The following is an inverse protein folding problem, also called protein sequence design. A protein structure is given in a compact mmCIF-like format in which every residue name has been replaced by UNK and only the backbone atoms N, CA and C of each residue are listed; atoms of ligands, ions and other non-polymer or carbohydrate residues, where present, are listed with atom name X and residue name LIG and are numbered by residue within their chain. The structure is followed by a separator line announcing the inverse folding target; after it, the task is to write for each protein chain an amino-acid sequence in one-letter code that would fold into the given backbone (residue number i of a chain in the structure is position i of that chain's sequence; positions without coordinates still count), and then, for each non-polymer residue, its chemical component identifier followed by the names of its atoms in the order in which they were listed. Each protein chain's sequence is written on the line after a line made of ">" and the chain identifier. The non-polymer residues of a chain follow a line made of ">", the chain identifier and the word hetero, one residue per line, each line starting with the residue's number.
data_IF_401258707565
#
_entry.id   IF_401258707565
#
_cell.length_a   1.000
_cell.length_b   1.000
_cell.length_c   1.000
_cell.angle_alpha   90.00
_cell.angle_beta   90.00
_cell.angle_gamma   90.00
#
_symmetry.space_group_name_H-M   'P 1'
#
loop_
_entity.id
_entity.type
_entity.pdbx_description
1 polymer ?
#
# COMPACT_ATOMS: atom_id res chain seq x y z
N UNK A 1 -19.93 24.45 11.74
CA UNK A 1 -19.17 23.75 11.63
C UNK A 1 -19.10 22.97 10.60
N UNK A 2 -17.99 23.30 9.56
CA UNK A 2 -17.61 22.36 8.30
C UNK A 2 -16.76 21.13 8.43
N UNK A 3 -17.45 20.13 7.92
CA UNK A 3 -17.47 19.24 8.22
C UNK A 3 -16.22 18.72 7.24
N UNK A 4 -14.59 19.45 7.73
CA UNK A 4 -13.35 18.59 7.23
C UNK A 4 -13.34 17.03 7.25
N UNK A 5 -14.58 16.71 6.35
CA UNK A 5 -14.25 15.34 5.96
C UNK A 5 -12.22 15.24 5.78
N UNK A 6 -11.20 14.41 6.52
CA UNK A 6 -10.32 13.82 6.41
C UNK A 6 -10.06 13.30 5.06
N UNK A 7 -9.00 13.66 3.57
CA UNK A 7 -9.28 12.73 2.38
C UNK A 7 -9.08 11.39 2.81
N UNK A 8 -9.90 10.47 2.45
CA UNK A 8 -9.82 9.39 2.19
C UNK A 8 -8.37 8.60 1.27
N UNK A 9 -7.76 8.13 0.84
CA UNK A 9 -6.92 7.37 -0.13
C UNK A 9 -6.67 5.40 -0.27
N UNK A 10 -7.62 5.04 -1.12
CA UNK A 10 -7.01 3.60 -1.29
C UNK A 10 -5.78 3.47 -2.24
N UNK A 11 -4.73 3.02 -1.31
CA UNK A 11 -3.18 3.65 -2.18
C UNK A 11 -2.86 1.71 -2.95
N UNK A 12 -3.42 1.39 -3.64
CA UNK A 12 -2.32 -0.19 -4.34
C UNK A 12 -1.51 -0.24 -5.35
N UNK A 13 -0.42 -0.47 -4.17
CA UNK A 13 0.99 -0.68 -4.89
C UNK A 13 1.81 -1.49 -4.92
N UNK A 14 3.12 -1.59 -4.79
CA UNK A 14 4.05 -2.45 -4.59
C UNK A 14 4.47 -1.77 -3.21
N UNK A 15 5.14 -3.15 -1.80
CA UNK A 15 5.51 -2.73 -0.92
C UNK A 15 7.23 -3.63 -0.84
N UNK A 16 7.86 -2.94 -0.23
CA UNK A 16 10.09 -3.47 -0.10
C UNK A 16 9.68 -3.31 1.38
N UNK A 17 10.46 -4.28 2.66
CA UNK A 17 10.62 -4.30 3.57
C UNK A 17 12.39 -3.29 3.43
N UNK A 18 13.47 -3.40 2.89
CA UNK A 18 14.37 -2.40 2.77
C UNK A 18 14.60 -1.41 1.53
N UNK A 19 14.47 -0.26 2.06
CA UNK A 19 14.58 1.03 0.88
C UNK A 19 13.57 1.84 1.15
N UNK A 20 13.22 2.48 0.33
CA UNK A 20 11.48 2.96 -0.10
C UNK A 20 11.28 3.49 -1.41
N UNK A 21 10.19 2.56 -1.66
CA UNK A 21 9.53 2.64 -3.21
C UNK A 21 7.79 1.71 -2.88
N UNK A 22 7.25 2.42 -3.81
CA UNK A 22 5.61 1.66 -3.77
C UNK A 22 4.54 2.29 -2.48
N UNK A 23 4.14 1.62 -1.76
CA UNK A 23 3.42 2.11 -0.59
C UNK A 23 4.46 2.64 0.57
N UNK A 24 5.77 1.90 0.43
CA UNK A 24 6.62 2.16 1.39
C UNK A 24 7.38 4.16 1.50
N UNK A 25 6.89 4.28 0.03
CA UNK A 25 7.16 5.59 -0.25
C UNK A 25 5.84 6.58 -0.12
N UNK A 26 5.13 6.01 -0.13
CA UNK A 26 3.27 6.88 -0.13
C UNK A 26 2.82 6.71 1.12
N UNK A 27 2.74 5.67 1.45
CA UNK A 27 2.27 5.56 2.75
C UNK A 27 2.29 7.17 3.73
N UNK A 28 3.38 6.83 4.48
CA UNK A 28 4.19 8.04 5.17
C UNK A 28 3.91 9.31 4.99
N UNK A 29 4.01 10.02 3.74
CA UNK A 29 3.97 11.21 3.63
C UNK A 29 2.32 11.68 2.98
N UNK A 30 1.78 11.12 2.62
CA UNK A 30 0.03 10.97 2.53
C UNK A 30 -0.38 11.01 3.98
N UNK A 31 0.27 10.58 5.11
CA UNK A 31 -0.62 10.46 6.61
C UNK A 31 0.20 11.40 7.03
N UNK A 32 1.52 11.86 7.12
CA UNK A 32 2.15 13.11 7.28
C UNK A 32 1.33 14.49 6.79
N UNK A 33 1.06 14.63 5.78
CA UNK A 33 -0.32 15.65 5.18
C UNK A 33 -1.88 15.42 5.75
N UNK A 34 -1.96 14.25 6.35
CA UNK A 34 -3.47 14.40 6.96
C UNK A 34 -4.47 13.64 5.90
N UNK A 35 -3.77 13.06 4.96
CA UNK A 35 -4.63 11.86 4.45
C UNK A 35 -4.64 10.49 5.09
N UNK A 36 -6.17 10.06 5.03
CA UNK A 36 -6.45 8.74 5.57
C UNK A 36 -6.03 7.47 5.06
N UNK A 37 -5.27 6.89 4.70
CA UNK A 37 -4.66 5.73 3.73
C UNK A 37 -4.80 4.51 4.03
N UNK A 38 -5.25 3.89 3.19
CA UNK A 38 -5.32 2.02 3.00
C UNK A 38 -4.69 1.76 2.26
N UNK A 39 -4.18 1.36 2.90
CA UNK A 39 -2.89 0.34 1.68
C UNK A 39 -2.94 -0.98 1.30
N UNK A 40 -3.45 -1.77 0.19
CA UNK A 40 -3.07 -2.72 -0.07
C UNK A 40 -1.44 -3.03 -1.22
N UNK A 41 -1.11 -3.77 -0.26
CA UNK A 41 0.31 -4.23 -1.01
C UNK A 41 -0.11 -5.44 -2.07
N UNK A 42 0.59 -4.98 -3.48
CA UNK A 42 0.43 -5.97 -4.42
C UNK A 42 1.58 -7.07 -4.69
N UNK A 43 2.46 -6.81 -4.32
CA UNK A 43 3.59 -7.55 -2.97
C UNK A 43 4.43 -6.85 -1.98
N UNK A 44 5.00 -8.12 -1.22
CA UNK A 44 6.17 -7.64 0.30
C UNK A 44 7.21 -8.93 -0.63
N UNK A 45 8.24 -7.68 -0.81
CA UNK A 45 9.66 -8.64 -1.05
C UNK A 45 10.65 -7.95 -0.42
N UNK A 46 11.05 -8.47 -0.09
CA UNK A 46 12.88 -7.65 0.93
C UNK A 46 13.60 -6.61 0.27
N UNK A 47 13.59 -6.23 -0.68
CA UNK A 47 14.05 -5.01 -1.54
C UNK A 47 13.50 -4.77 -2.99
N UNK A 48 13.54 -3.66 -3.41
CA UNK A 48 13.43 -3.36 -4.62
C UNK A 48 14.32 -4.03 -5.93
N UNK A 49 13.52 -4.10 -6.96
CA UNK A 49 14.10 -4.71 -8.08
C UNK A 49 15.29 -4.48 -8.62
N UNK A 50 15.93 -3.27 -8.24
CA UNK A 50 17.47 -2.54 -8.55
C UNK A 50 18.04 -3.29 -7.79
N UNK A 51 18.20 -4.81 -7.00
CA UNK A 51 18.97 -5.44 -6.05
C UNK A 51 19.01 -6.87 -6.03
N UNK A 52 20.42 -7.45 -6.42
CA UNK A 52 20.31 -8.72 -7.41
C UNK A 52 19.45 -9.83 -6.55
N UNK A 53 19.06 -9.76 -5.32
CA UNK A 53 18.42 -10.81 -4.87
C UNK A 53 17.28 -10.37 -3.98
N UNK A 54 16.02 -10.71 -3.96
CA UNK A 54 14.96 -10.42 -4.19
C UNK A 54 13.94 -11.76 -3.85
N UNK A 55 13.20 -11.57 -2.45
CA UNK A 55 12.31 -12.41 -1.70
C UNK A 55 10.99 -12.07 -1.34
N UNK A 56 10.29 -12.56 -1.28
CA UNK A 56 8.80 -12.14 -0.90
C UNK A 56 7.47 -12.62 -1.78
N UNK A 57 6.49 -12.84 -1.05
CA UNK A 57 5.14 -12.95 -1.94
C UNK A 57 4.55 -12.16 -2.59
N UNK A 58 3.83 -12.52 -3.51
CA UNK A 58 3.19 -11.46 -4.69
C UNK A 58 1.79 -11.97 -3.97
N UNK A 59 0.73 -10.78 -4.49
CA UNK A 59 -0.45 -11.06 -3.98
C UNK A 59 -1.23 -11.48 -5.21
N UNK A 60 -2.02 -12.37 -5.24
CA UNK A 60 -2.13 -12.91 -6.60
C UNK A 60 -3.85 -12.35 -6.61
N UNK A 61 -4.44 -12.27 -7.74
CA UNK A 61 -6.05 -12.09 -8.08
C UNK A 61 -6.93 -12.37 -7.26
N UNK A 62 -6.84 -13.47 -6.53
CA UNK A 62 -8.48 -14.17 -5.64
C UNK A 62 -8.43 -13.56 -4.36
N UNK A 63 -6.44 -13.61 -3.48
CA UNK A 63 -6.38 -12.63 -2.54
C UNK A 63 -6.76 -11.26 -2.53
N UNK A 64 -6.85 -10.39 -3.81
CA UNK A 64 -6.88 -9.19 -4.08
C UNK A 64 -8.45 -8.71 -4.04
N UNK A 65 -9.22 -9.79 -4.62
CA UNK A 65 -10.83 -9.38 -4.62
C UNK A 65 -10.83 -9.68 -3.30
N UNK A 66 -10.87 -10.70 -2.29
CA UNK A 66 -10.65 -10.96 -1.22
C UNK A 66 -10.82 -10.03 0.03
N UNK A 67 -10.02 -8.94 -0.59
CA UNK A 67 -9.06 -7.67 0.29
C UNK A 67 -10.69 -6.57 -0.34
N UNK A 68 -10.78 -6.63 -1.74
CA UNK A 68 -11.56 -5.26 -2.23
C UNK A 68 -12.95 -6.02 -1.76
N UNK A 69 -13.69 -7.06 -1.50
CA UNK A 69 -14.89 -7.46 -1.22
C UNK A 69 -14.69 -7.18 -0.03
N UNK A 70 -14.19 -7.74 1.29
CA UNK A 70 -13.71 -7.02 2.84
C UNK A 70 -13.82 -5.43 2.89
N UNK A 71 -13.26 -4.95 2.35
CA UNK A 71 -13.88 -3.55 2.59
C UNK A 71 -15.14 -2.67 1.85
N UNK A 72 -15.75 -3.47 1.19
CA UNK A 72 -16.86 -3.00 1.04
C UNK A 72 -18.39 -3.46 1.82
N UNK A 73 -17.72 -4.20 2.81
CA UNK A 73 -18.97 -5.02 3.63
C UNK A 73 -19.14 -3.97 5.06
#
# INVERSE_FOLDING_TARGET
>A
MSTNSTPKVLSIQSHVVHGYVGNKSAVFPLQVLGFEVDAINTVQFSTHTAYKHIKGPILNNQDLEELIEGLRL
#
